data_IF_141389807430
#
_entry.id   IF_141389807430
#
_cell.length_a   1.000
_cell.length_b   1.000
_cell.length_c   1.000
_cell.angle_alpha   90.00
_cell.angle_beta   90.00
_cell.angle_gamma   90.00
#
_symmetry.space_group_name_H-M   'P 1'
#
loop_
_entity.id
_entity.type
_entity.pdbx_description
1 polymer ?
#
# COMPACT_ATOMS: atom_id res chain seq x y z
N UNK A 1 -40.52 -3.68 17.18
CA UNK A 1 -39.37 -3.54 18.32
C UNK A 1 -38.14 -4.05 17.06
N UNK A 2 -37.19 -3.83 17.19
CA UNK A 2 -35.70 -4.09 15.93
C UNK A 2 -34.71 -4.91 16.90
N UNK A 3 -34.69 -5.24 18.24
CA UNK A 3 -33.96 -6.00 19.37
C UNK A 3 -35.04 -7.17 19.71
N UNK A 4 -34.05 -8.42 19.51
CA UNK A 4 -34.90 -9.67 19.71
C UNK A 4 -35.64 -9.91 18.66
N UNK A 5 -35.22 -9.46 17.53
CA UNK A 5 -36.04 -10.20 16.25
C UNK A 5 -34.82 -10.81 15.68
N UNK A 6 -35.54 -12.43 15.39
CA UNK A 6 -34.92 -12.92 14.03
C UNK A 6 -34.82 -12.27 12.79
N UNK A 7 -34.23 -11.15 12.44
CA UNK A 7 -33.98 -10.55 11.15
C UNK A 7 -33.22 -11.75 10.40
N UNK A 8 -33.69 -12.14 9.15
CA UNK A 8 -32.16 -12.68 8.23
C UNK A 8 -31.43 -11.79 7.58
N UNK A 9 -30.69 -11.98 7.36
CA UNK A 9 -29.45 -11.22 7.10
C UNK A 9 -30.02 -10.64 5.52
N UNK A 10 -29.67 -9.51 4.95
CA UNK A 10 -30.03 -9.09 3.69
C UNK A 10 -29.71 -9.67 2.71
N UNK A 11 -27.98 -10.16 2.51
CA UNK A 11 -27.71 -10.80 1.32
C UNK A 11 -28.03 -12.32 1.73
N UNK A 12 -28.54 -12.66 2.51
CA UNK A 12 -27.70 -14.38 3.10
C UNK A 12 -28.93 -15.50 1.57
N UNK A 13 -29.53 -14.86 1.47
CA UNK A 13 -30.52 -15.59 0.47
C UNK A 13 -29.72 -15.23 -1.22
N UNK A 14 -29.45 -14.09 -1.34
CA UNK A 14 -28.66 -13.95 -2.46
C UNK A 14 -27.07 -14.76 -2.61
N UNK A 15 -26.51 -14.73 -1.51
CA UNK A 15 -25.60 -15.99 -1.57
C UNK A 15 -25.86 -17.15 -1.50
N UNK A 16 -26.34 -17.78 -0.66
CA UNK A 16 -26.87 -19.60 -0.77
C UNK A 16 -27.61 -19.80 -2.29
N UNK A 17 -28.04 -19.05 -2.97
CA UNK A 17 -28.89 -19.28 -4.74
C UNK A 17 -27.62 -18.85 -5.32
N UNK A 18 -26.67 -18.00 -5.05
CA UNK A 18 -25.61 -17.58 -5.91
C UNK A 18 -26.14 -16.74 -7.04
N UNK A 19 -26.96 -15.95 -6.67
CA UNK A 19 -27.47 -14.74 -7.11
C UNK A 19 -26.55 -13.45 -7.00
N UNK A 20 -25.92 -13.19 -5.69
CA UNK A 20 -25.21 -12.48 -5.50
C UNK A 20 -23.37 -12.03 -6.03
N UNK A 21 -23.70 -11.08 -6.41
CA UNK A 21 -22.57 -10.72 -7.64
C UNK A 21 -21.18 -10.68 -6.08
N UNK A 22 -19.91 -10.84 -6.60
CA UNK A 22 -18.59 -10.51 -5.81
C UNK A 22 -17.97 -9.11 -6.94
N UNK A 23 -16.99 -9.20 -6.14
CA UNK A 23 -16.06 -7.90 -7.42
C UNK A 23 -15.89 -8.68 -8.42
N UNK A 24 -15.34 -9.87 -8.35
CA UNK A 24 -14.80 -10.34 -10.03
C UNK A 24 -16.17 -10.80 -10.70
N UNK A 25 -17.22 -11.05 -10.47
CA UNK A 25 -18.33 -10.85 -11.06
C UNK A 25 -19.33 -10.27 -11.86
N UNK A 26 -18.73 -8.83 -10.62
CA UNK A 26 -18.71 -7.48 -11.43
C UNK A 26 -17.76 -7.08 -12.95
N UNK A 27 -16.75 -8.01 -12.61
CA UNK A 27 -16.27 -7.11 -13.94
C UNK A 27 -16.23 -8.07 -14.72
N UNK A 28 -17.47 -9.32 -14.90
CA UNK A 28 -17.36 -10.46 -16.21
C UNK A 28 -18.75 -9.48 -17.20
N UNK A 29 -19.66 -8.27 -16.14
CA UNK A 29 -20.28 -7.67 -16.30
C UNK A 29 -20.31 -6.65 -16.81
N UNK A 30 -18.91 -6.14 -16.86
CA UNK A 30 -18.26 -4.57 -17.23
C UNK A 30 -18.75 -4.33 -19.14
N UNK A 31 -18.98 -3.21 -19.73
CA UNK A 31 -19.34 -2.90 -21.00
C UNK A 31 -17.99 -3.36 -21.80
N UNK A 32 -18.34 -4.25 -23.01
CA UNK A 32 -17.40 -4.72 -23.80
C UNK A 32 -16.61 -3.13 -24.20
N UNK A 33 -15.15 -3.59 -24.23
CA UNK A 33 -13.72 -2.65 -24.45
C UNK A 33 -13.55 -2.14 -22.97
N UNK A 34 -13.88 -2.59 -21.66
CA UNK A 34 -13.51 -1.78 -21.42
C UNK A 34 -12.18 -2.86 -20.72
N UNK A 35 -10.74 -1.25 -20.40
CA UNK A 35 -9.79 -2.11 -20.11
C UNK A 35 -9.46 -2.92 -18.96
N UNK A 36 -8.60 -3.53 -18.74
CA UNK A 36 -8.43 -4.40 -17.29
C UNK A 36 -6.96 -4.24 -17.43
N UNK A 37 -6.45 -4.10 -16.08
CA UNK A 37 -5.38 -3.41 -15.13
C UNK A 37 -4.49 -4.22 -14.97
N UNK A 38 -3.27 -4.09 -14.78
CA UNK A 38 -2.09 -5.38 -13.83
C UNK A 38 -1.42 -3.84 -12.95
N UNK A 39 -1.19 -4.33 -12.04
CA UNK A 39 0.37 -3.53 -11.11
C UNK A 39 1.32 -3.95 -11.33
N UNK A 40 2.71 -3.27 -11.76
CA UNK A 40 4.00 -2.99 -11.71
C UNK A 40 3.93 -3.15 -9.84
N UNK A 41 4.48 -3.98 -9.49
CA UNK A 41 4.90 -4.01 -7.54
C UNK A 41 6.31 -3.97 -7.72
N UNK A 42 6.86 -3.48 -6.48
CA UNK A 42 8.16 -3.39 -5.75
C UNK A 42 8.42 -4.98 -5.52
N UNK A 43 9.37 -5.55 -5.65
CA UNK A 43 10.25 -6.96 -5.62
C UNK A 43 11.04 -6.57 -4.36
N UNK A 44 11.26 -5.62 -3.63
CA UNK A 44 11.65 -5.21 -2.57
C UNK A 44 11.31 -4.35 -1.25
N UNK A 45 11.33 -4.29 -0.13
CA UNK A 45 10.73 -3.60 0.55
C UNK A 45 11.41 -1.97 0.80
N UNK A 46 12.79 -2.01 0.71
CA UNK A 46 13.19 -0.38 0.74
C UNK A 46 14.02 0.01 -0.28
N UNK A 47 14.15 0.51 -1.26
CA UNK A 47 15.05 1.12 -2.18
C UNK A 47 14.41 2.66 -2.87
N UNK A 48 15.06 3.08 -4.16
CA UNK A 48 15.36 4.13 -4.10
C UNK A 48 15.03 3.81 -6.11
N UNK A 49 14.70 4.61 -6.80
CA UNK A 49 14.01 4.20 -8.09
C UNK A 49 14.54 4.87 -8.58
N UNK A 50 15.92 4.15 -10.22
CA UNK A 50 16.41 4.47 -10.26
C UNK A 50 15.77 4.96 -11.92
N UNK A 51 15.31 3.96 -12.30
CA UNK A 51 14.73 4.28 -13.53
C UNK A 51 13.12 3.57 -13.76
N UNK A 52 12.16 4.04 -14.40
CA UNK A 52 11.30 3.09 -15.25
C UNK A 52 11.33 3.16 -16.75
N UNK A 53 11.34 1.61 -17.70
CA UNK A 53 11.46 2.14 -18.69
C UNK A 53 10.22 1.09 -18.77
N UNK A 54 8.92 1.56 -19.26
CA UNK A 54 7.89 0.87 -20.18
C UNK A 54 7.99 0.64 -21.57
N UNK A 55 8.86 1.12 -22.59
CA UNK A 55 9.16 1.12 -23.70
C UNK A 55 8.56 -0.71 -24.24
N UNK A 56 9.15 -1.66 -23.71
CA UNK A 56 8.83 -2.82 -24.38
C UNK A 56 7.59 -3.31 -23.71
N UNK A 57 6.87 -2.72 -22.98
CA UNK A 57 5.15 -3.08 -22.33
C UNK A 57 4.65 -2.62 -23.17
N UNK A 58 4.82 -1.23 -23.63
CA UNK A 58 3.45 -0.36 -24.51
C UNK A 58 3.66 -0.54 -25.99
N UNK A 59 5.18 -1.33 -26.29
CA UNK A 59 4.74 -1.72 -27.79
C UNK A 59 4.06 -3.13 -27.89
N UNK A 60 3.78 -4.01 -26.91
CA UNK A 60 3.15 -5.13 -26.31
C UNK A 60 1.21 -5.32 -27.38
N UNK A 61 0.85 -5.76 -28.39
CA UNK A 61 -0.32 -5.61 -28.72
C UNK A 61 -1.29 -6.08 -27.69
N UNK A 62 -2.39 -5.27 -27.72
CA UNK A 62 -3.57 -4.57 -26.70
C UNK A 62 -2.90 -4.01 -25.74
N UNK A 63 -2.02 -3.53 -25.41
CA UNK A 63 -1.79 -2.34 -24.04
C UNK A 63 -2.06 -0.96 -24.66
N UNK A 64 -2.35 -0.26 -24.13
CA UNK A 64 -3.38 0.84 -24.60
C UNK A 64 -2.19 2.01 -23.97
N UNK A 65 -1.65 2.04 -22.48
CA UNK A 65 -1.07 2.41 -21.76
C UNK A 65 -0.10 1.89 -20.45
N UNK A 66 1.40 2.06 -20.20
CA UNK A 66 1.72 2.51 -19.06
C UNK A 66 1.51 3.82 -18.13
N UNK A 67 0.61 3.22 -16.90
CA UNK A 67 0.85 4.94 -16.43
C UNK A 67 1.53 4.40 -15.27
N UNK A 68 2.33 5.31 -15.12
CA UNK A 68 3.58 5.75 -13.81
C UNK A 68 3.02 6.87 -13.04
N UNK A 69 4.01 7.39 -11.77
CA UNK A 69 3.91 8.60 -11.31
C UNK A 69 3.41 10.41 -11.80
N UNK A 70 4.15 9.83 -13.23
CA UNK A 70 4.37 11.37 -13.78
C UNK A 70 2.86 11.44 -14.61
N UNK A 71 2.08 10.33 -14.57
CA UNK A 71 0.42 11.32 -15.02
C UNK A 71 -0.93 11.16 -14.13
N UNK A 72 -0.09 10.80 -13.07
CA UNK A 72 -1.34 11.39 -12.06
C UNK A 72 -1.11 12.55 -11.97
N UNK A 73 -2.43 13.23 -12.01
CA UNK A 73 -2.95 14.72 -11.92
C UNK A 73 -3.24 15.04 -10.53
N UNK A 74 -2.67 16.11 -10.33
CA UNK A 74 -2.80 16.48 -8.96
C UNK A 74 -1.26 15.79 -7.98
N UNK A 75 -1.46 15.96 -6.66
CA UNK A 75 -0.75 15.31 -5.53
C UNK A 75 -1.07 13.84 -5.55
N UNK A 76 0.83 13.51 -5.38
CA UNK A 76 0.93 12.15 -6.02
C UNK A 76 0.89 11.69 -4.40
N UNK A 77 -0.01 11.83 -3.44
CA UNK A 77 0.72 11.15 -2.31
C UNK A 77 -0.78 10.82 -1.53
N UNK A 78 -0.76 10.17 -0.87
CA UNK A 78 -1.79 9.84 0.11
C UNK A 78 -1.77 9.93 1.61
N UNK A 79 -2.65 10.81 1.87
CA UNK A 79 -2.76 11.16 3.56
C UNK A 79 -3.81 9.96 3.85
N UNK A 80 -3.21 9.41 4.88
CA UNK A 80 -3.88 8.37 5.43
C UNK A 80 -5.24 9.07 6.29
N UNK A 81 -6.38 8.17 6.46
CA UNK A 81 -7.75 8.28 7.25
C UNK A 81 -7.67 8.70 8.95
N UNK A 82 -6.40 8.19 9.48
CA UNK A 82 -6.33 8.35 10.65
C UNK A 82 -4.42 8.69 10.22
N UNK A 83 -4.18 9.74 10.00
CA UNK A 83 -2.69 10.51 10.38
C UNK A 83 -3.08 10.70 12.09
N UNK A 84 -2.64 10.34 12.87
CA UNK A 84 -2.47 10.94 14.15
C UNK A 84 -0.82 11.22 14.58
N UNK A 85 -0.17 12.42 14.99
CA UNK A 85 -1.22 12.90 15.85
C UNK A 85 -1.91 14.17 14.39
N UNK A 86 -1.31 14.18 13.41
CA UNK A 86 -1.71 15.28 12.34
C UNK A 86 -2.61 14.72 11.60
N UNK A 87 -3.52 15.13 10.88
CA UNK A 87 -4.09 14.45 9.40
C UNK A 87 -3.52 15.53 7.78
N UNK A 88 -2.73 15.88 8.13
CA UNK A 88 -1.95 17.22 7.53
C UNK A 88 -0.87 16.76 6.86
N UNK A 89 -0.42 15.67 6.51
CA UNK A 89 0.28 15.70 5.84
C UNK A 89 1.89 15.86 6.38
N UNK A 90 2.49 14.52 7.00
CA UNK A 90 3.62 15.43 7.97
C UNK A 90 5.25 14.39 7.48
N UNK A 91 5.23 14.10 6.22
CA UNK A 91 5.90 13.38 5.55
C UNK A 91 6.01 12.13 5.41
N UNK A 92 4.99 11.19 5.95
CA UNK A 92 4.40 9.73 6.12
C UNK A 92 3.66 9.60 5.07
N UNK A 93 3.55 10.53 4.21
CA UNK A 93 2.36 10.58 3.72
C UNK A 93 2.91 9.18 2.07
N UNK A 94 1.94 8.07 1.88
CA UNK A 94 2.41 7.24 0.63
C UNK A 94 2.62 7.68 -0.89
N UNK A 95 2.92 7.90 -1.80
CA UNK A 95 3.01 7.73 -3.04
C UNK A 95 1.59 7.35 -3.40
N UNK A 96 0.99 7.43 -4.49
CA UNK A 96 -0.16 6.65 -4.94
C UNK A 96 0.77 5.38 -6.25
N UNK A 97 1.39 6.04 -6.72
CA UNK A 97 2.39 4.99 -7.77
C UNK A 97 3.73 5.67 -7.13
N UNK A 98 4.41 5.02 -7.06
CA UNK A 98 5.60 5.26 -6.54
C UNK A 98 6.66 5.98 -7.38
N UNK A 99 7.57 7.25 -7.10
CA UNK A 99 7.73 7.86 -8.24
C UNK A 99 9.23 8.38 -7.88
N UNK A 100 9.71 7.69 -6.75
CA UNK A 100 11.77 7.94 -6.41
C UNK A 100 11.68 7.08 -5.22
N UNK A 101 10.84 6.46 -4.58
CA UNK A 101 11.07 5.39 -3.19
C UNK A 101 9.96 4.01 -3.24
N UNK A 102 10.71 3.27 -3.20
CA UNK A 102 9.50 2.19 -2.17
C UNK A 102 9.63 2.31 -0.73
N UNK A 103 8.78 2.00 -0.29
CA UNK A 103 8.41 1.85 0.98
C UNK A 103 7.82 0.52 2.23
N UNK A 104 7.67 -0.59 0.71
CA UNK A 104 7.38 -1.49 1.46
C UNK A 104 7.30 -2.67 -0.20
N UNK A 105 7.85 -4.13 0.39
CA UNK A 105 6.74 -4.75 -0.70
C UNK A 105 5.83 -5.18 -1.06
N UNK A 106 5.64 -5.12 -2.82
CA UNK A 106 4.32 -4.69 -3.25
C UNK A 106 4.11 -3.21 -3.56
N UNK A 107 4.73 -2.52 -2.62
CA UNK A 107 4.06 -0.87 -3.68
C UNK A 107 4.02 -0.92 -4.82
N UNK A 108 3.01 -0.25 -5.21
CA UNK A 108 2.74 0.32 -6.95
C UNK A 108 3.59 1.24 -7.44
N UNK A 109 4.39 0.69 -9.03
CA UNK A 109 4.89 1.69 -9.21
C UNK A 109 4.33 1.94 -10.45
N UNK A 110 3.88 1.12 -11.34
CA UNK A 110 3.53 1.54 -12.68
C UNK A 110 1.89 0.57 -12.64
N UNK A 111 0.74 1.35 -13.31
CA UNK A 111 -0.39 0.49 -13.73
C UNK A 111 -0.24 0.38 -15.16
N UNK A 112 -0.33 -1.20 -15.71
CA UNK A 112 -0.44 -1.50 -17.12
C UNK A 112 -1.95 -1.70 -17.68
N UNK A 113 -2.38 -0.74 -18.35
CA UNK A 113 -3.88 -1.09 -18.88
C UNK A 113 -3.98 -1.56 -20.65
N UNK A 114 -4.73 -2.55 -20.60
CA UNK A 114 -4.81 -3.25 -21.56
C UNK A 114 -5.82 -4.16 -21.72
N UNK A 115 -6.36 -4.28 -23.38
CA UNK A 115 -7.89 -5.10 -23.64
C UNK A 115 -8.32 -6.04 -22.43
N UNK A 116 -7.26 -6.96 -22.58
CA UNK A 116 -7.61 -7.93 -21.61
C UNK A 116 -6.68 -8.05 -20.51
N UNK A 117 -7.22 -8.77 -19.34
CA UNK A 117 -6.46 -9.21 -18.18
C UNK A 117 -4.93 -9.86 -18.21
N UNK A 118 -5.16 -11.07 -19.51
CA UNK A 118 -3.56 -11.57 -20.00
C UNK A 118 -2.80 -10.87 -20.56
N UNK A 119 -2.90 -9.97 -21.47
CA UNK A 119 -2.35 -8.86 -21.63
C UNK A 119 -1.45 -7.38 -20.99
N UNK A 120 -2.52 -7.63 -19.95
CA UNK A 120 -2.23 -6.42 -19.00
C UNK A 120 -1.24 -7.30 -17.94
N UNK A 121 -1.29 -8.11 -17.47
CA UNK A 121 -0.75 -8.85 -16.72
C UNK A 121 0.94 -9.39 -17.31
N UNK A 122 0.77 -9.98 -18.71
CA UNK A 122 2.28 -10.74 -19.28
C UNK A 122 2.64 -8.67 -19.87
N UNK A 123 2.22 -7.64 -20.05
CA UNK A 123 3.12 -6.24 -19.96
C UNK A 123 3.40 -5.98 -18.98
N UNK A 124 2.81 -5.84 -17.78
CA UNK A 124 3.27 -5.83 -16.44
C UNK A 124 5.02 -6.33 -16.24
N UNK A 125 4.99 -7.60 -16.46
CA UNK A 125 6.28 -8.35 -16.48
C UNK A 125 7.46 -7.78 -17.51
N UNK A 126 7.31 -6.69 -18.41
CA UNK A 126 7.97 -6.14 -19.15
C UNK A 126 8.34 -4.81 -18.94
N UNK A 127 7.76 -4.31 -17.94
CA UNK A 127 7.99 -3.30 -17.51
C UNK A 127 9.19 -3.20 -16.30
N UNK A 128 10.52 -2.66 -16.63
CA UNK A 128 11.59 -2.50 -16.37
C UNK A 128 11.80 -1.56 -15.16
N UNK A 129 11.97 -1.95 -14.12
CA UNK A 129 12.64 -0.95 -12.92
C UNK A 129 13.79 -1.34 -12.57
N UNK A 130 14.83 -0.16 -12.50
CA UNK A 130 15.91 -0.01 -11.55
C UNK A 130 15.59 0.29 -10.22
N UNK A 131 16.02 -0.25 -9.53
CA UNK A 131 16.11 -0.21 -8.15
C UNK A 131 17.54 -0.29 -7.53
N UNK A 132 17.82 0.66 -6.64
CA UNK A 132 18.88 0.56 -5.49
C UNK A 132 18.41 0.42 -4.75
N UNK A 133 18.38 -0.80 -3.85
CA UNK A 133 18.55 -1.56 -2.40
C UNK A 133 18.62 -1.08 -1.70
N UNK A 134 17.91 -0.47 -0.70
CA UNK A 134 18.91 0.61 0.56
C UNK A 134 18.56 -0.96 2.14
N UNK A 135 18.96 -0.45 3.01
CA UNK A 135 18.59 -1.11 4.41
C UNK A 135 16.95 -1.48 4.40
N UNK A 136 16.62 -2.53 4.77
CA UNK A 136 15.27 -3.00 4.90
C UNK A 136 15.48 -3.42 6.63
N UNK A 137 13.98 -3.03 7.43
CA UNK A 137 13.76 -3.18 8.83
C UNK A 137 12.68 -3.34 9.15
N UNK A 138 12.55 -4.80 9.24
CA UNK A 138 12.12 -6.08 9.71
C UNK A 138 11.18 -5.34 11.31
N UNK A 139 11.56 -5.13 12.07
CA UNK A 139 10.89 -4.61 13.18
C UNK A 139 10.66 -3.13 13.71
N UNK A 140 10.32 -2.80 14.62
CA UNK A 140 10.06 -1.81 15.00
C UNK A 140 11.77 -1.33 15.59
N UNK A 141 11.89 -1.96 16.90
CA UNK A 141 13.03 -2.22 17.60
C UNK A 141 14.09 -1.40 16.20
N UNK A 142 14.93 -2.31 15.17
CA UNK A 142 15.33 -2.22 14.79
C UNK A 142 15.49 -0.98 13.45
N UNK A 143 14.34 -0.12 12.72
CA UNK A 143 14.07 0.98 12.70
C UNK A 143 14.20 2.14 13.54
N UNK A 144 13.87 1.94 14.83
CA UNK A 144 14.74 3.12 15.88
C UNK A 144 15.98 2.90 16.60
N UNK A 145 17.14 1.93 16.15
CA UNK A 145 18.37 2.26 16.11
C UNK A 145 18.98 3.55 15.82
N UNK A 146 20.15 4.09 16.47
CA UNK A 146 20.51 5.23 16.23
C UNK A 146 20.91 5.69 15.03
N UNK A 147 21.87 4.09 13.91
CA UNK A 147 22.34 4.50 12.72
C UNK A 147 21.29 3.83 11.39
N UNK A 148 19.89 3.59 12.25
CA UNK A 148 18.95 3.38 11.01
C UNK A 148 18.55 4.50 10.21
N UNK A 149 18.31 4.45 9.18
CA UNK A 149 18.11 5.67 7.99
C UNK A 149 16.95 5.82 8.06
N UNK A 150 16.31 6.91 7.61
CA UNK A 150 14.54 7.79 7.59
C UNK A 150 14.33 6.77 6.49
N UNK A 151 13.31 6.29 6.87
CA UNK A 151 12.58 5.25 5.77
C UNK A 151 11.77 6.62 5.25
N UNK A 152 10.96 7.33 5.71
CA UNK A 152 10.59 8.69 5.11
C UNK A 152 11.49 9.72 5.14
N UNK A 153 12.19 10.36 4.05
CA UNK A 153 13.15 10.88 3.76
C UNK A 153 12.55 12.19 4.63
N UNK A 154 13.37 13.41 5.68
CA UNK A 154 12.99 13.73 6.64
C UNK A 154 12.41 14.11 7.49
N UNK A 155 11.90 12.85 7.73
CA UNK A 155 10.83 12.52 9.06
C UNK A 155 11.33 11.71 9.78
N UNK A 156 11.44 11.18 11.29
CA UNK A 156 12.53 10.34 11.67
C UNK A 156 11.48 8.83 12.24
N UNK A 157 12.11 7.72 11.92
CA UNK A 157 11.38 6.52 12.12
C UNK A 157 10.17 6.55 13.09
N UNK A 158 10.26 7.37 14.23
CA UNK A 158 9.40 7.34 15.24
C UNK A 158 8.15 8.19 14.76
N UNK A 159 7.33 7.89 14.42
CA UNK A 159 6.01 8.55 14.33
C UNK A 159 5.25 8.91 15.38
N UNK A 160 4.93 8.72 16.47
CA UNK A 160 4.26 9.10 17.99
C UNK A 160 4.41 8.41 18.84
N UNK A 161 5.14 8.92 20.04
CA UNK A 161 5.06 8.27 21.26
C UNK A 161 4.10 8.89 22.40
N UNK A 162 3.12 7.87 22.67
CA UNK A 162 2.03 8.12 23.50
C UNK A 162 2.75 7.51 24.95
N UNK A 163 2.55 8.47 25.98
CA UNK A 163 2.75 8.22 27.17
C UNK A 163 1.12 8.31 28.04
N UNK A 164 0.93 6.76 28.55
CA UNK A 164 -0.11 7.11 29.46
C UNK A 164 0.41 6.25 30.67
N UNK A 165 -0.36 7.56 31.65
CA UNK A 165 0.16 7.69 32.95
C UNK A 165 -0.95 7.42 34.11
N UNK A 166 -1.07 6.37 35.10
CA UNK A 166 -2.26 6.82 36.00
C UNK A 166 -1.15 6.27 37.32
N UNK A 167 -1.40 7.10 38.17
CA UNK A 167 -0.61 6.89 39.52
C UNK A 167 0.92 8.14 39.49
N UNK A 168 1.43 6.90 40.10
CA UNK A 168 3.06 7.00 40.45
C UNK A 168 3.48 6.37 39.54
N UNK A 169 4.95 7.17 39.09
CA UNK A 169 5.74 7.02 38.30
C UNK A 169 6.62 5.16 38.66
N UNK A 170 6.76 4.61 37.39
CA UNK A 170 6.77 2.99 37.45
C UNK A 170 8.01 2.69 37.32
N UNK A 171 8.85 3.49 36.74
CA UNK A 171 10.10 3.63 36.48
C UNK A 171 11.03 2.82 38.25
N UNK A 172 11.04 3.72 39.19
CA UNK A 172 11.67 3.10 40.49
C UNK A 172 10.93 1.87 40.93
N UNK A 173 9.27 1.39 40.77
CA UNK A 173 9.11 0.21 40.96
C UNK A 173 9.86 -1.00 40.46
N UNK A 174 10.22 -0.76 38.99
CA UNK A 174 10.61 -1.55 38.25
C UNK A 174 12.08 -1.93 38.18
N UNK A 175 12.43 -1.09 39.05
CA UNK A 175 14.40 -1.11 39.73
C UNK A 175 14.40 -1.89 40.38
N UNK A 176 13.29 -2.18 41.58
CA UNK A 176 13.22 -2.81 42.63
C UNK A 176 12.66 -4.21 42.44
N UNK A 177 12.34 -4.49 41.39
CA UNK A 177 12.05 -5.52 40.96
C UNK A 177 13.31 -6.79 41.51
N UNK A 178 12.29 -7.72 41.87
CA UNK A 178 13.17 -9.03 41.79
C UNK A 178 13.26 -9.59 40.35
N UNK A 179 11.86 -9.28 39.51
CA UNK A 179 12.20 -10.42 38.20
C UNK A 179 11.38 -9.20 37.01
N UNK A 180 12.20 -8.99 36.57
CA UNK A 180 11.16 -7.83 35.61
C UNK A 180 11.06 -8.87 33.77
N UNK A 181 9.71 -9.08 33.62
CA UNK A 181 9.74 -9.87 32.34
C UNK A 181 9.31 -8.62 30.70
#
# INVERSE_FOLDING_TARGET
>A
RIFGTKYPRPSAIAKVTGTLDYGADAGIKLPKGTLRCALVQATVSHANIKSIDASEAEAMPGVFKVVTAKDVKGKNRITGLITFPSNKGDGWERPILCDEKVFQYGDAIAIVCADSEKNAKAAAKKVKVELEQLPEYMSAPAAMEPDAIEIHPGTPNVYYIQKIAKGEETTPIFEKADVVV
#
